data_IF_036058837527
#
_entry.id   IF_036058837527
#
_cell.length_a   1.000
_cell.length_b   1.000
_cell.length_c   1.000
_cell.angle_alpha   90.00
_cell.angle_beta   90.00
_cell.angle_gamma   90.00
#
_symmetry.space_group_name_H-M   'P 1'
#
loop_
_entity.id
_entity.type
_entity.pdbx_description
1 polymer ?
#
# COMPACT_ATOMS: atom_id res chain seq x y z
N UNK A 1 -27.95 30.62 57.58
CA UNK A 1 -28.74 31.60 57.07
C UNK A 1 -28.19 32.45 55.84
N UNK A 2 -28.90 32.90 54.77
CA UNK A 2 -28.83 33.65 54.12
C UNK A 2 -28.57 33.01 52.55
N UNK A 3 -29.61 32.57 51.63
CA UNK A 3 -29.52 32.44 50.46
C UNK A 3 -29.93 33.75 49.93
N UNK A 4 -29.19 34.14 48.38
CA UNK A 4 -29.53 34.78 47.79
C UNK A 4 -28.20 34.97 46.44
N UNK A 5 -28.30 34.00 45.15
CA UNK A 5 -30.11 34.22 44.30
C UNK A 5 -29.52 34.45 42.73
N UNK A 6 -28.49 34.07 42.01
CA UNK A 6 -27.80 34.50 40.99
C UNK A 6 -28.38 33.43 39.97
N UNK A 7 -29.51 33.36 38.94
CA UNK A 7 -29.82 32.86 37.60
C UNK A 7 -28.57 33.94 36.63
N UNK A 8 -28.29 33.71 35.71
CA UNK A 8 -28.16 32.73 34.54
C UNK A 8 -27.93 32.80 33.27
N UNK A 9 -26.96 32.74 32.73
CA UNK A 9 -26.87 32.56 31.43
C UNK A 9 -26.12 31.24 30.44
N UNK A 10 -26.58 30.30 30.58
CA UNK A 10 -26.07 28.89 29.65
C UNK A 10 -26.55 29.00 28.25
N UNK A 11 -25.18 29.55 27.72
CA UNK A 11 -25.38 29.36 26.23
C UNK A 11 -25.19 28.16 25.87
N UNK A 12 -26.40 27.32 25.69
CA UNK A 12 -26.31 26.23 24.36
C UNK A 12 -24.96 25.89 23.36
N UNK A 13 -23.84 25.23 23.58
CA UNK A 13 -23.05 25.43 23.07
C UNK A 13 -23.12 23.32 22.90
N UNK A 14 -24.78 23.39 21.73
CA UNK A 14 -24.69 21.54 21.88
C UNK A 14 -24.97 21.81 20.25
N UNK A 15 -24.17 21.35 19.69
CA UNK A 15 -24.79 21.62 18.17
C UNK A 15 -23.36 20.67 17.43
N UNK A 16 -22.20 20.18 17.77
CA UNK A 16 -21.32 19.12 17.09
C UNK A 16 -20.59 17.84 17.85
N UNK A 17 -21.13 17.89 18.67
CA UNK A 17 -21.05 16.83 19.70
C UNK A 17 -21.62 15.29 19.58
N UNK A 18 -22.65 15.54 19.32
CA UNK A 18 -24.42 14.41 19.01
C UNK A 18 -23.89 13.63 17.83
N UNK A 19 -23.31 14.19 16.81
CA UNK A 19 -23.06 13.68 15.33
C UNK A 19 -21.74 12.15 15.20
N UNK A 20 -20.61 11.94 16.75
CA UNK A 20 -19.87 10.92 16.73
C UNK A 20 -20.00 10.04 17.13
N UNK A 21 -21.90 10.16 17.78
CA UNK A 21 -22.36 8.18 18.40
C UNK A 21 -23.56 7.97 17.48
N UNK A 22 -23.14 7.80 16.47
CA UNK A 22 -24.50 6.98 15.74
C UNK A 22 -23.45 5.55 15.56
N UNK A 23 -23.80 4.66 16.45
CA UNK A 23 -22.65 3.33 16.78
C UNK A 23 -23.96 2.13 16.06
N UNK A 24 -25.10 2.26 15.43
CA UNK A 24 -25.92 1.15 14.23
C UNK A 24 -25.79 1.97 13.29
N UNK A 25 -24.82 1.82 12.37
CA UNK A 25 -24.76 2.15 10.79
C UNK A 25 -24.05 0.84 10.78
N UNK A 26 -25.15 -0.26 9.27
CA UNK A 26 -25.00 -1.25 8.58
C UNK A 26 -24.25 -1.04 7.85
N UNK A 27 -23.63 0.14 7.35
CA UNK A 27 -22.73 0.47 6.12
C UNK A 27 -21.40 -0.26 6.30
N UNK A 28 -20.69 -1.01 5.41
CA UNK A 28 -19.70 -1.56 5.72
C UNK A 28 -18.59 -0.77 6.04
N UNK A 29 -17.34 -1.11 6.75
CA UNK A 29 -16.35 -0.16 7.17
C UNK A 29 -15.71 0.53 5.84
N UNK A 30 -15.22 -0.56 4.69
CA UNK A 30 -14.43 0.75 3.87
C UNK A 30 -15.68 1.50 3.11
N UNK A 31 -16.81 1.21 2.83
CA UNK A 31 -17.56 1.93 2.58
C UNK A 31 -17.57 3.61 3.07
N UNK A 32 -17.92 3.31 4.65
CA UNK A 32 -18.08 4.60 5.46
C UNK A 32 -16.42 5.62 5.14
N UNK A 33 -15.20 4.41 5.14
CA UNK A 33 -14.25 5.04 4.65
C UNK A 33 -13.53 5.90 3.59
N UNK A 34 -14.26 5.62 2.77
CA UNK A 34 -14.65 5.63 1.24
C UNK A 34 -15.34 7.27 1.05
N UNK A 35 -16.68 7.13 1.65
CA UNK A 35 -17.38 8.34 1.60
C UNK A 35 -16.66 9.48 2.76
N UNK A 36 -16.36 9.29 3.93
CA UNK A 36 -15.10 10.40 5.05
C UNK A 36 -14.08 10.97 3.81
N UNK A 37 -13.69 9.84 2.91
CA UNK A 37 -12.36 10.42 2.29
C UNK A 37 -12.96 11.21 0.89
N UNK A 38 -13.87 10.71 0.05
CA UNK A 38 -14.62 11.60 -0.48
C UNK A 38 -15.15 13.23 -0.33
N UNK A 39 -15.27 13.34 1.17
CA UNK A 39 -16.22 14.09 1.47
C UNK A 39 -14.95 15.36 2.23
N UNK A 40 -13.64 14.55 2.31
CA UNK A 40 -12.71 15.02 3.25
C UNK A 40 -12.14 16.09 2.06
N UNK A 41 -11.83 15.31 1.27
CA UNK A 41 -11.42 15.63 -0.23
C UNK A 41 -12.37 16.65 -0.82
N UNK A 42 -13.58 16.89 -1.28
CA UNK A 42 -14.22 18.10 -1.37
C UNK A 42 -14.40 18.93 -1.00
N UNK A 43 -14.40 18.67 0.44
CA UNK A 43 -14.14 20.01 1.18
C UNK A 43 -13.25 20.60 1.69
N UNK A 44 -11.47 20.09 1.32
CA UNK A 44 -10.57 20.37 1.14
C UNK A 44 -10.79 21.22 -1.01
N UNK A 45 -10.88 20.64 -1.89
CA UNK A 45 -11.47 21.24 -2.94
C UNK A 45 -12.82 22.33 -2.64
N UNK A 46 -13.52 23.09 -2.21
CA UNK A 46 -14.25 23.86 -2.03
C UNK A 46 -13.59 24.79 -0.99
N UNK A 47 -12.71 24.54 -0.03
CA UNK A 47 -11.54 25.65 0.32
C UNK A 47 -10.50 25.87 -0.02
N UNK A 48 -10.19 24.93 -1.23
CA UNK A 48 -9.05 25.75 -2.16
C UNK A 48 -10.00 26.75 -2.94
N UNK A 49 -11.42 26.57 -3.79
CA UNK A 49 -11.90 27.30 -4.25
C UNK A 49 -12.20 28.79 -3.67
N UNK A 50 -12.29 28.56 -2.15
CA UNK A 50 -12.77 29.55 -1.39
C UNK A 50 -11.47 30.41 -0.95
N UNK A 51 -10.10 29.82 -0.71
CA UNK A 51 -9.36 30.65 -0.89
C UNK A 51 -8.71 31.14 -1.96
N UNK A 52 -9.02 30.91 -3.05
CA UNK A 52 -8.09 31.35 -4.05
C UNK A 52 -6.63 30.61 -4.07
N UNK A 53 -7.27 29.34 -4.37
CA UNK A 53 -6.22 28.17 -4.69
C UNK A 53 -4.98 28.13 -3.72
N UNK A 54 -4.68 29.16 -2.71
CA UNK A 54 -3.22 28.92 -1.89
C UNK A 54 -3.74 28.20 -0.38
N UNK A 55 -3.49 26.98 -1.02
CA UNK A 55 -3.46 25.56 0.13
C UNK A 55 -2.67 26.03 1.39
N UNK A 56 -1.43 26.44 0.91
CA UNK A 56 -0.18 26.40 1.98
C UNK A 56 0.19 27.85 2.16
N UNK A 57 0.45 28.20 3.26
CA UNK A 57 0.66 29.73 3.76
C UNK A 57 2.37 29.41 3.10
N UNK A 58 2.59 31.17 2.51
CA UNK A 58 3.83 31.07 2.88
C UNK A 58 5.29 30.23 3.51
N UNK A 59 4.61 30.52 4.14
CA UNK A 59 5.66 29.38 5.68
C UNK A 59 5.64 28.36 5.85
N UNK A 60 4.36 27.53 5.34
CA UNK A 60 4.21 26.31 5.18
C UNK A 60 5.15 25.80 4.03
N UNK A 61 5.35 26.83 2.99
CA UNK A 61 5.91 25.78 1.88
C UNK A 61 7.34 26.31 1.52
N UNK A 62 8.15 27.24 2.66
CA UNK A 62 9.60 27.44 3.28
C UNK A 62 9.66 25.86 4.01
N UNK A 63 8.74 25.76 5.13
CA UNK A 63 9.14 24.67 5.79
C UNK A 63 9.16 23.01 5.15
N UNK A 64 8.18 22.67 3.94
CA UNK A 64 8.29 21.82 3.02
C UNK A 64 9.38 22.01 2.09
N UNK A 65 9.93 22.81 2.02
CA UNK A 65 11.10 23.08 1.12
C UNK A 65 12.32 23.03 1.77
N UNK A 66 12.50 23.15 3.27
CA UNK A 66 13.26 22.76 3.84
C UNK A 66 13.17 21.68 4.08
N UNK A 67 12.12 20.92 4.58
CA UNK A 67 12.08 19.44 4.50
C UNK A 67 12.67 18.53 3.14
N UNK A 68 12.73 18.88 1.72
CA UNK A 68 13.38 18.24 1.07
C UNK A 68 14.92 18.43 1.03
N UNK A 69 14.99 19.88 1.01
CA UNK A 69 16.32 20.09 1.46
C UNK A 69 17.23 18.88 2.35
N UNK A 70 16.66 18.88 3.41
CA UNK A 70 17.12 17.90 4.34
C UNK A 70 16.76 16.89 3.70
N UNK A 71 15.99 15.93 2.69
CA UNK A 71 15.97 14.87 2.49
C UNK A 71 16.81 14.46 1.53
N UNK A 72 17.20 15.48 0.40
CA UNK A 72 17.97 15.76 -0.66
C UNK A 72 19.90 15.24 0.30
N UNK A 73 19.84 16.17 1.06
CA UNK A 73 21.49 16.14 1.59
C UNK A 73 21.43 14.29 2.25
N UNK A 74 20.52 13.60 2.80
CA UNK A 74 20.53 12.76 3.14
C UNK A 74 20.84 11.59 2.38
N UNK A 75 19.79 11.17 1.39
CA UNK A 75 20.07 10.86 -0.02
C UNK A 75 21.78 11.25 -0.86
N UNK A 76 21.78 12.05 -0.64
CA UNK A 76 23.43 12.16 -1.68
C UNK A 76 24.31 11.86 -0.61
N UNK A 77 24.32 12.14 0.42
CA UNK A 77 25.05 11.05 1.39
C UNK A 77 25.39 9.51 2.39
N UNK A 78 24.06 9.08 1.84
CA UNK A 78 23.90 7.80 2.30
C UNK A 78 22.86 6.76 1.36
N UNK A 79 22.51 7.10 0.39
CA UNK A 79 21.97 6.55 -0.23
C UNK A 79 21.57 6.46 -1.58
N UNK A 80 23.01 6.88 -2.00
CA UNK A 80 23.83 7.04 -3.62
C UNK A 80 22.90 6.61 -4.57
N UNK A 81 21.99 5.09 -4.74
CA UNK A 81 21.66 4.29 -5.25
C UNK A 81 19.93 4.53 -4.85
N UNK A 82 19.60 5.77 -4.20
CA UNK A 82 18.39 5.92 -4.24
C UNK A 82 18.12 5.30 -2.66
N UNK A 83 16.44 5.53 -1.98
CA UNK A 83 16.28 5.41 -0.83
C UNK A 83 14.47 5.15 -1.09
N UNK A 84 13.73 4.36 0.21
CA UNK A 84 12.36 4.58 0.21
C UNK A 84 11.70 5.24 1.55
N UNK A 85 11.13 6.12 1.57
CA UNK A 85 10.55 6.98 2.59
C UNK A 85 9.33 5.95 3.23
N UNK A 86 9.14 6.67 4.81
CA UNK A 86 7.76 6.36 4.92
C UNK A 86 8.19 7.22 6.72
N UNK A 87 6.70 7.03 7.51
CA UNK A 87 6.92 7.40 8.90
C UNK A 87 7.02 6.25 9.96
N UNK A 88 6.55 6.51 10.79
CA UNK A 88 6.87 5.79 12.24
C UNK A 88 5.72 4.60 11.80
N UNK A 89 4.33 4.29 11.29
CA UNK A 89 3.74 3.76 11.43
C UNK A 89 3.45 2.39 9.80
N UNK A 90 3.89 4.10 9.12
CA UNK A 90 3.14 3.16 7.44
C UNK A 90 4.21 4.21 6.42
N UNK A 91 4.27 3.35 5.10
CA UNK A 91 4.77 3.73 4.20
C UNK A 91 3.52 4.02 3.35
N UNK A 92 4.18 5.30 2.41
CA UNK A 92 2.96 6.08 1.58
C UNK A 92 2.63 5.32 -0.19
N UNK A 93 2.24 4.17 0.15
CA UNK A 93 2.22 3.18 -0.49
C UNK A 93 1.04 3.10 -1.50
N UNK A 94 0.10 3.90 -1.20
CA UNK A 94 -1.12 4.66 -2.00
C UNK A 94 -1.05 5.68 -2.63
N UNK A 95 0.20 5.99 -2.74
CA UNK A 95 0.15 7.89 -3.25
C UNK A 95 0.25 7.87 -4.92
N UNK A 96 1.65 6.90 -4.98
CA UNK A 96 1.74 6.03 -6.79
C UNK A 96 0.39 6.19 -7.66
N UNK A 97 -0.72 5.94 -7.25
CA UNK A 97 -2.22 5.86 -7.59
C UNK A 97 -2.56 7.06 -8.21
N UNK A 98 -2.11 8.06 -7.54
CA UNK A 98 -2.69 9.57 -7.49
C UNK A 98 -1.54 10.33 -8.52
N UNK A 99 -0.71 9.63 -9.48
CA UNK A 99 0.21 10.39 -10.68
C UNK A 99 -0.45 10.50 -11.39
N UNK A 100 -0.17 11.88 -12.48
CA UNK A 100 -0.75 11.93 -13.64
C UNK A 100 0.14 11.37 -14.69
N UNK A 101 1.57 11.20 -14.31
CA UNK A 101 2.68 10.87 -14.87
C UNK A 101 2.63 9.23 -14.96
N UNK A 102 2.12 8.47 -13.97
CA UNK A 102 2.10 7.05 -13.67
C UNK A 102 0.63 6.79 -14.66
N UNK A 103 -0.32 7.62 -14.65
CA UNK A 103 -1.28 6.89 -15.45
C UNK A 103 -0.92 7.19 -17.03
N UNK A 104 -0.05 8.55 -17.18
CA UNK A 104 0.66 8.75 -18.58
C UNK A 104 1.22 7.73 -19.39
N UNK A 105 2.52 7.09 -18.78
CA UNK A 105 3.07 6.03 -18.69
C UNK A 105 2.48 4.71 -18.88
N UNK A 106 1.19 4.66 -17.90
CA UNK A 106 0.42 3.63 -18.49
C UNK A 106 -0.45 3.16 -19.42
N UNK A 107 -0.45 4.42 -19.89
CA UNK A 107 -1.57 4.64 -21.48
C UNK A 107 -0.71 4.35 -22.69
N UNK A 108 0.96 5.07 -22.69
CA UNK A 108 1.79 4.78 -23.54
C UNK A 108 2.53 3.44 -23.74
N UNK A 109 2.49 2.86 -22.69
CA UNK A 109 2.89 1.54 -22.56
C UNK A 109 1.91 0.36 -23.03
N UNK A 110 0.78 0.40 -22.98
CA UNK A 110 -0.44 0.27 -23.36
C UNK A 110 -0.75 0.51 -24.87
N UNK A 111 -0.68 1.58 -25.27
CA UNK A 111 -0.74 1.36 -26.25
C UNK A 111 0.69 1.20 -27.73
N UNK A 112 1.22 0.68 -26.71
CA UNK A 112 2.75 0.12 -27.72
C UNK A 112 2.91 -1.06 -27.46
N UNK A 113 2.68 -1.73 -26.55
CA UNK A 113 2.73 -3.30 -26.96
C UNK A 113 1.71 -4.04 -27.86
N UNK A 114 2.03 -4.16 -28.82
CA UNK A 114 1.76 -4.50 -30.26
C UNK A 114 1.21 -6.11 -29.83
N UNK A 115 0.14 -6.20 -29.72
CA UNK A 115 -0.51 -7.18 -29.54
C UNK A 115 -0.39 -8.65 -30.89
N UNK A 116 -0.18 -9.57 -31.13
CA UNK A 116 0.34 -10.39 -32.44
C UNK A 116 -1.50 -10.42 -32.89
N UNK A 117 -1.19 -10.28 -34.38
CA UNK A 117 -1.97 -10.27 -35.06
C UNK A 117 -2.68 -11.47 -35.11
N UNK A 118 -4.32 -11.68 -35.17
CA UNK A 118 -4.82 -13.05 -35.23
C UNK A 118 -4.66 -13.95 -36.56
N UNK A 119 -3.30 -14.83 -36.43
CA UNK A 119 -2.98 -15.60 -37.73
C UNK A 119 -4.31 -16.09 -37.93
N UNK A 120 -4.53 -15.69 -39.31
CA UNK A 120 -5.70 -16.49 -40.14
C UNK A 120 -4.89 -17.46 -40.59
N UNK A 121 -5.31 -18.77 -39.60
CA UNK A 121 -5.13 -20.20 -40.77
C UNK A 121 -6.63 -20.98 -40.98
N UNK A 122 -6.30 -21.56 -42.14
CA UNK A 122 -6.85 -21.84 -42.98
C UNK A 122 -8.35 -22.98 -43.06
N UNK A 123 -9.42 -23.28 -42.51
CA UNK A 123 -10.14 -24.27 -43.14
C UNK A 123 -9.52 -25.55 -43.39
N UNK A 124 -10.15 -26.67 -41.89
CA UNK A 124 -10.56 -27.73 -42.16
C UNK A 124 -11.39 -28.13 -41.19
N UNK A 125 -12.69 -28.84 -41.80
CA UNK A 125 -14.03 -29.01 -40.87
C UNK A 125 -13.73 -30.20 -39.73
N UNK A 126 -14.11 -29.85 -38.60
CA UNK A 126 -14.42 -31.06 -37.62
C UNK A 126 -15.04 -29.64 -36.63
N UNK A 127 -16.04 -29.81 -35.66
CA UNK A 127 -16.30 -29.35 -34.69
C UNK A 127 -15.74 -28.87 -33.74
N UNK A 128 -14.96 -27.72 -33.09
CA UNK A 128 -14.18 -27.20 -32.19
C UNK A 128 -15.08 -26.97 -30.82
N UNK A 129 -15.19 -27.68 -29.96
CA UNK A 129 -16.20 -26.81 -28.82
C UNK A 129 -15.05 -25.73 -28.37
N UNK A 130 -14.81 -24.82 -28.87
CA UNK A 130 -13.64 -23.40 -29.22
C UNK A 130 -13.71 -22.18 -27.78
N UNK A 131 -14.77 -22.63 -26.93
CA UNK A 131 -14.47 -21.04 -26.43
C UNK A 131 -13.12 -21.12 -24.95
N UNK A 132 -12.14 -22.55 -25.48
CA UNK A 132 -11.44 -22.42 -24.02
C UNK A 132 -10.05 -21.87 -24.20
N UNK A 133 -9.77 -21.73 -25.47
CA UNK A 133 -8.10 -21.05 -25.95
C UNK A 133 -8.48 -19.29 -25.73
N UNK A 134 -9.87 -18.47 -25.86
CA UNK A 134 -9.65 -17.54 -25.55
C UNK A 134 -9.76 -17.05 -24.39
N UNK A 135 -9.99 -16.91 -23.45
CA UNK A 135 -10.57 -17.19 -21.61
C UNK A 135 -8.82 -17.56 -21.41
N UNK A 136 -7.55 -17.61 -21.52
CA UNK A 136 -6.56 -18.32 -21.28
C UNK A 136 -5.73 -17.41 -21.56
N UNK A 137 -5.88 -16.70 -22.83
CA UNK A 137 -4.98 -15.91 -23.00
C UNK A 137 -5.48 -14.06 -22.71
N UNK A 138 -6.96 -13.71 -22.21
CA UNK A 138 -7.51 -13.32 -21.60
C UNK A 138 -6.98 -12.81 -20.33
N UNK A 139 -6.70 -13.93 -19.16
CA UNK A 139 -5.96 -14.72 -18.22
C UNK A 139 -4.70 -14.12 -17.99
N UNK A 140 -4.07 -14.71 -18.72
CA UNK A 140 -2.36 -14.62 -18.61
C UNK A 140 -1.99 -12.96 -19.13
N UNK A 141 -3.20 -12.52 -19.44
CA UNK A 141 -2.82 -10.97 -19.85
C UNK A 141 -3.46 -10.33 -18.62
N UNK A 142 -4.11 -10.38 -18.49
CA UNK A 142 -4.52 -9.86 -17.03
C UNK A 142 -3.64 -9.79 -16.03
N UNK A 143 -3.20 -11.14 -15.52
CA UNK A 143 -1.86 -11.41 -14.94
C UNK A 143 -0.71 -10.47 -14.76
N UNK A 144 -0.52 -10.44 -16.29
CA UNK A 144 0.95 -10.20 -16.96
C UNK A 144 1.08 -8.23 -16.45
N UNK A 145 -0.64 -7.99 -16.92
CA UNK A 145 -0.83 -6.58 -16.62
C UNK A 145 -0.62 -5.81 -14.82
N UNK A 146 -1.19 -6.69 -14.62
CA UNK A 146 -1.32 -6.93 -13.00
C UNK A 146 0.19 -6.79 -12.25
N UNK A 147 1.14 -7.41 -12.68
CA UNK A 147 2.42 -7.83 -12.29
C UNK A 147 3.22 -6.80 -12.28
N UNK A 148 2.64 -5.93 -14.18
CA UNK A 148 4.04 -5.10 -14.41
C UNK A 148 3.08 -3.30 -13.52
N UNK A 149 1.84 -3.39 -13.25
CA UNK A 149 1.37 -2.25 -12.18
C UNK A 149 1.96 -2.72 -10.93
N UNK A 150 2.17 -3.35 -10.80
CA UNK A 150 2.62 -3.48 -9.28
C UNK A 150 4.12 -3.40 -8.89
N UNK A 151 5.09 -3.80 -10.38
CA UNK A 151 6.31 -3.54 -10.68
C UNK A 151 6.43 -2.02 -10.95
N UNK A 152 5.48 -1.30 -11.56
CA UNK A 152 5.61 0.19 -11.90
C UNK A 152 5.34 1.31 -10.21
N UNK A 153 4.27 0.17 -9.74
CA UNK A 153 4.37 0.95 -8.57
C UNK A 153 5.08 0.88 -7.79
N UNK A 154 5.80 -0.02 -7.29
CA UNK A 154 6.87 -0.29 -6.04
C UNK A 154 8.28 0.66 -6.98
N UNK A 155 8.21 0.76 -8.08
CA UNK A 155 9.44 1.47 -8.81
C UNK A 155 9.51 3.07 -8.57
N UNK A 156 8.30 3.44 -8.39
CA UNK A 156 7.74 4.60 -8.70
C UNK A 156 7.52 5.27 -6.82
N UNK A 157 7.96 4.55 -6.19
CA UNK A 157 8.20 4.60 -4.62
C UNK A 157 9.75 5.03 -3.95
N UNK A 158 10.99 4.49 -5.14
CA UNK A 158 12.22 5.01 -5.25
C UNK A 158 12.53 6.26 -5.19
N UNK A 159 12.80 7.26 -4.44
CA UNK A 159 13.23 8.16 -4.16
C UNK A 159 14.64 8.35 -4.54
N UNK A 160 15.57 9.18 -5.14
CA UNK A 160 16.81 9.25 -6.20
C UNK A 160 17.27 10.38 -5.47
N UNK A 161 18.83 10.34 -5.24
CA UNK A 161 19.64 11.39 -5.33
C UNK A 161 19.48 12.14 -6.04
N UNK A 162 20.23 13.78 -6.17
CA UNK A 162 19.95 14.65 -7.23
C UNK A 162 21.31 14.60 -7.91
N UNK A 163 21.24 13.57 -9.51
CA UNK A 163 22.16 13.61 -10.72
C UNK A 163 22.36 14.88 -10.83
N UNK A 164 23.68 15.28 -10.62
CA UNK A 164 24.37 16.53 -11.21
C UNK A 164 25.04 16.53 -12.18
N UNK A 165 23.55 16.39 -13.81
CA UNK A 165 24.28 16.34 -14.75
C UNK A 165 25.08 17.85 -14.71
N UNK A 166 26.25 17.78 -15.14
CA UNK A 166 26.88 19.53 -15.62
C UNK A 166 25.99 19.97 -16.92
N UNK A 167 25.42 20.38 -16.80
CA UNK A 167 24.91 21.74 -17.97
C UNK A 167 23.26 21.63 -17.75
N UNK A 168 22.38 20.97 -17.51
CA UNK A 168 20.83 20.60 -17.44
C UNK A 168 20.49 21.09 -16.25
N UNK A 169 20.06 22.18 -16.11
CA UNK A 169 19.37 22.60 -14.95
C UNK A 169 17.99 22.36 -14.98
N UNK A 170 17.04 22.42 -16.22
CA UNK A 170 15.84 22.18 -16.63
C UNK A 170 14.57 21.42 -16.26
N UNK A 171 15.33 20.14 -15.29
CA UNK A 171 14.12 18.82 -15.45
C UNK A 171 13.97 17.81 -14.31
N UNK A 172 15.11 18.26 -13.43
CA UNK A 172 15.07 16.84 -12.27
C UNK A 172 14.27 17.06 -11.50
N UNK A 173 13.04 16.68 -11.24
CA UNK A 173 12.73 16.22 -9.93
C UNK A 173 13.60 15.68 -9.05
N UNK A 174 13.77 17.35 -7.93
CA UNK A 174 14.34 16.69 -7.06
C UNK A 174 13.65 15.70 -5.83
N UNK A 175 14.97 14.59 -5.46
CA UNK A 175 14.00 13.37 -4.65
C UNK A 175 13.68 13.42 -3.30
N UNK A 176 14.23 14.85 -2.60
CA UNK A 176 13.37 15.80 -1.62
C UNK A 176 11.94 15.89 -1.64
N UNK A 177 12.37 16.92 -3.18
CA UNK A 177 10.90 17.01 -3.04
C UNK A 177 9.63 16.37 -3.49
N UNK A 178 10.02 15.25 -4.31
CA UNK A 178 9.26 14.25 -4.84
C UNK A 178 9.06 13.21 -3.60
N UNK A 179 9.56 12.95 -2.16
CA UNK A 179 9.56 12.19 -1.36
C UNK A 179 8.65 12.97 -0.10
N UNK A 180 8.69 14.56 0.01
CA UNK A 180 7.58 15.21 0.42
C UNK A 180 6.34 15.01 -0.32
N UNK A 181 6.50 14.81 -1.53
CA UNK A 181 4.84 14.68 -2.27
C UNK A 181 4.33 13.20 -2.21
N UNK A 182 5.47 12.61 -2.12
CA UNK A 182 4.55 10.87 -1.70
C UNK A 182 4.02 11.13 -0.33
N UNK A 183 4.56 11.82 0.46
CA UNK A 183 4.52 11.79 1.97
C UNK A 183 2.92 12.37 2.43
N UNK A 184 2.35 13.75 1.24
CA UNK A 184 1.86 14.49 1.44
C UNK A 184 0.26 14.30 0.71
N UNK A 185 0.63 13.06 -0.39
CA UNK A 185 -0.31 12.98 -1.35
C UNK A 185 -0.77 11.50 -0.40
N UNK A 186 -0.37 10.62 0.60
CA UNK A 186 -0.87 9.60 1.03
C UNK A 186 -1.70 9.76 1.90
N UNK A 187 -3.14 9.13 1.62
CA UNK A 187 -4.18 8.70 2.92
C UNK A 187 -3.65 7.97 3.93
N UNK A 188 -3.01 6.77 3.96
CA UNK A 188 -2.39 6.23 5.48
C UNK A 188 -1.30 7.19 5.59
N UNK A 189 -0.80 8.40 5.36
CA UNK A 189 0.76 8.84 6.03
C UNK A 189 -0.66 9.99 6.77
N UNK A 190 -1.81 10.46 6.16
CA UNK A 190 -2.68 11.51 6.53
C UNK A 190 -2.85 10.63 7.57
N UNK A 191 -3.72 9.64 7.66
CA UNK A 191 -4.23 8.89 8.78
C UNK A 191 -3.33 8.95 9.94
N UNK A 192 -1.91 8.73 9.78
CA UNK A 192 -0.99 8.34 10.95
C UNK A 192 -1.04 9.42 11.55
N UNK A 193 -0.84 10.52 10.61
CA UNK A 193 -0.18 12.17 11.23
C UNK A 193 -1.63 12.60 12.24
N UNK A 194 -2.66 12.57 11.69
CA UNK A 194 -4.48 12.86 12.60
C UNK A 194 -4.28 11.47 13.91
N UNK A 195 -3.88 10.65 13.81
CA UNK A 195 -3.58 9.48 15.10
C UNK A 195 -2.90 10.29 15.78
N UNK A 196 -1.48 10.62 15.47
CA UNK A 196 -0.08 10.90 15.88
C UNK A 196 -1.20 12.71 17.08
N UNK A 197 -1.74 13.16 15.97
CA UNK A 197 -2.21 14.70 16.31
C UNK A 197 -3.36 14.39 17.43
N UNK A 198 -4.37 13.49 17.67
CA UNK A 198 -5.30 13.02 18.35
C UNK A 198 -4.99 12.32 19.54
N UNK A 199 -3.90 11.69 19.75
CA UNK A 199 -3.36 10.57 20.50
C UNK A 199 -2.41 11.22 20.66
N UNK A 200 -1.88 11.66 21.82
CA UNK A 200 -0.65 12.41 22.37
C UNK A 200 0.59 10.90 22.54
N UNK A 201 -0.40 9.88 22.99
CA UNK A 201 0.70 8.59 23.29
C UNK A 201 1.53 8.18 22.31
N UNK A 202 1.39 8.29 20.62
CA UNK A 202 2.15 7.93 19.82
C UNK A 202 3.29 8.21 19.47
N UNK A 203 3.89 9.54 20.75
CA UNK A 203 5.14 9.80 20.65
C UNK A 203 5.55 11.01 19.58
N UNK A 204 6.95 11.01 19.18
CA UNK A 204 7.24 12.01 17.86
C UNK A 204 7.12 11.20 16.58
N UNK A 205 6.65 11.87 15.56
CA UNK A 205 6.81 11.44 14.33
C UNK A 205 8.51 11.60 13.75
N UNK A 206 8.85 10.13 13.07
CA UNK A 206 9.71 10.20 12.46
C UNK A 206 9.93 9.99 10.84
N UNK A 207 10.62 10.76 10.29
CA UNK A 207 10.77 10.75 8.79
C UNK A 207 11.96 9.31 8.78
N UNK A 208 11.68 8.20 7.98
CA UNK A 208 12.46 7.04 8.04
C UNK A 208 12.67 7.18 6.40
N UNK A 209 14.00 6.83 6.07
CA UNK A 209 14.63 6.34 4.87
C UNK A 209 15.39 5.27 5.14
N UNK A 210 14.90 4.56 4.01
CA UNK A 210 15.62 3.22 3.89
C UNK A 210 16.03 3.05 2.42
N UNK A 211 17.61 2.60 2.27
CA UNK A 211 18.14 2.16 1.51
C UNK A 211 17.67 1.21 0.12
N UNK A 212 17.31 1.85 -0.73
CA UNK A 212 16.65 1.14 -1.70
C UNK A 212 17.93 -0.24 -2.44
N UNK A 213 16.36 -1.20 -2.45
CA UNK A 213 17.69 -2.29 -3.07
C UNK A 213 16.59 -2.72 -3.74
N UNK A 214 17.15 -2.82 -4.85
CA UNK A 214 16.74 -3.66 -6.73
C UNK A 214 16.36 -5.25 -6.66
N UNK A 215 16.98 -5.85 -5.61
CA UNK A 215 16.70 -7.28 -5.12
C UNK A 215 15.14 -7.49 -4.22
N UNK A 216 14.85 -6.73 -3.69
CA UNK A 216 13.40 -6.43 -3.26
C UNK A 216 12.30 -6.38 -3.47
N UNK A 217 11.83 -7.53 -4.58
CA UNK A 217 10.46 -7.62 -5.20
C UNK A 217 9.40 -8.01 -4.47
N UNK A 218 8.15 -7.12 -4.03
CA UNK A 218 7.44 -6.51 -3.20
C UNK A 218 6.45 -7.81 -3.66
N UNK A 219 6.35 -8.16 -4.83
CA UNK A 219 5.37 -9.57 -5.52
C UNK A 219 5.86 -10.37 -4.30
N UNK A 220 7.08 -10.64 -4.25
CA UNK A 220 7.35 -11.97 -2.87
C UNK A 220 7.44 -11.37 -1.44
N UNK A 221 6.87 -10.49 -1.63
CA UNK A 221 6.56 -9.93 -0.05
C UNK A 221 5.62 -11.22 0.88
N UNK A 222 5.98 -11.51 1.79
CA UNK A 222 4.92 -12.73 2.67
C UNK A 222 4.85 -11.56 4.21
N UNK A 223 3.51 -12.24 4.99
CA UNK A 223 3.03 -11.76 6.36
C UNK A 223 3.22 -12.85 6.76
N UNK A 224 3.72 -12.80 8.21
CA UNK A 224 4.03 -14.36 8.70
C UNK A 224 3.15 -13.28 9.95
N UNK A 225 2.70 -14.24 10.81
CA UNK A 225 2.00 -14.34 12.26
C UNK A 225 2.63 -14.86 13.29
N UNK A 226 2.68 -14.07 14.66
CA UNK A 226 3.70 -14.58 15.35
C UNK A 226 2.17 -14.55 16.73
N UNK A 227 2.78 -15.81 17.26
CA UNK A 227 1.96 -15.54 18.46
C UNK A 227 2.88 -16.46 19.88
N UNK A 228 2.81 -16.22 20.79
CA UNK A 228 3.62 -16.69 22.16
C UNK A 228 5.70 -17.31 21.42
N UNK A 229 5.53 -15.75 20.61
CA UNK A 229 7.46 -16.05 19.95
C UNK A 229 7.37 -16.72 19.23
N UNK A 230 6.02 -17.71 18.39
CA UNK A 230 6.08 -18.67 17.49
C UNK A 230 5.81 -18.32 16.54
N UNK A 231 5.96 -18.57 15.29
CA UNK A 231 5.26 -18.32 13.76
C UNK A 231 4.75 -19.36 13.84
N UNK A 232 3.72 -18.71 13.66
CA UNK A 232 2.21 -19.33 13.40
C UNK A 232 1.73 -19.90 12.02
N UNK A 233 1.58 -18.76 11.36
CA UNK A 233 0.85 -18.65 9.68
C UNK A 233 2.09 -17.60 9.03
N UNK A 234 1.57 -18.20 7.73
CA UNK A 234 2.52 -17.00 6.78
C UNK A 234 1.28 -17.16 5.53
N UNK A 235 1.11 -16.34 5.14
CA UNK A 235 0.77 -15.67 3.95
C UNK A 235 1.42 -14.95 2.88
N UNK A 236 1.09 -15.00 1.63
CA UNK A 236 1.39 -14.43 0.75
C UNK A 236 0.46 -13.00 0.82
N UNK A 237 1.45 -11.51 0.95
CA UNK A 237 1.24 -10.38 1.18
C UNK A 237 0.37 -9.91 0.28
N UNK A 238 0.48 -10.33 -1.13
CA UNK A 238 -0.06 -9.63 -2.28
C UNK A 238 -1.30 -10.96 -2.81
N UNK A 239 -2.41 -10.92 -2.00
CA UNK A 239 -3.72 -12.12 -2.23
C UNK A 239 -4.52 -12.23 -3.41
N UNK A 240 -4.30 -11.09 -4.02
CA UNK A 240 -5.16 -10.80 -5.85
C UNK A 240 -3.74 -11.63 -6.63
N UNK A 241 -2.36 -11.90 -6.34
CA UNK A 241 -1.66 -11.63 -7.12
C UNK A 241 -0.76 -13.42 -7.07
N UNK A 242 -1.41 -13.83 -8.44
CA UNK A 242 -1.02 -15.27 -8.84
C UNK A 242 0.70 -15.42 -9.09
N UNK A 243 1.49 -16.14 -9.17
CA UNK A 243 2.82 -16.39 -9.59
C UNK A 243 3.36 -17.94 -9.30
N UNK A 244 3.26 -18.50 -10.06
CA UNK A 244 3.80 -19.75 -10.32
C UNK A 244 4.94 -20.21 -9.75
N UNK A 245 6.23 -19.52 -9.64
CA UNK A 245 7.35 -19.20 -8.94
C UNK A 245 7.26 -19.16 -7.54
N UNK A 246 6.59 -18.35 -7.32
CA UNK A 246 6.30 -18.88 -5.59
C UNK A 246 5.88 -20.04 -4.95
N UNK A 247 5.46 -20.77 -5.37
CA UNK A 247 4.24 -21.92 -5.88
C UNK A 247 5.37 -22.98 -5.89
N UNK A 248 6.15 -23.01 -6.90
CA UNK A 248 7.15 -23.81 -7.20
C UNK A 248 8.23 -24.21 -6.11
N UNK A 249 8.79 -22.96 -5.21
CA UNK A 249 9.62 -22.25 -4.27
C UNK A 249 9.38 -22.44 -3.20
N UNK A 250 7.74 -22.81 -2.99
CA UNK A 250 7.21 -22.55 -1.16
C UNK A 250 7.99 -22.94 0.17
N UNK A 251 8.67 -24.39 0.03
CA UNK A 251 9.04 -24.87 1.04
C UNK A 251 10.82 -24.42 0.91
N UNK A 252 11.44 -23.51 -0.11
CA UNK A 252 12.57 -23.05 0.19
C UNK A 252 12.48 -21.44 0.38
N UNK A 253 11.45 -21.35 -0.23
CA UNK A 253 11.17 -19.60 0.55
C UNK A 253 10.75 -19.87 2.21
N UNK A 254 9.83 -21.12 2.20
CA UNK A 254 9.53 -21.37 3.59
C UNK A 254 10.70 -21.30 4.71
N UNK A 255 11.91 -22.25 4.37
CA UNK A 255 13.00 -22.25 5.22
C UNK A 255 13.57 -21.01 5.05
N UNK A 256 13.91 -20.40 4.23
CA UNK A 256 14.22 -18.87 4.23
C UNK A 256 14.47 -17.90 5.19
N UNK A 257 12.41 -17.53 5.44
CA UNK A 257 11.85 -17.29 6.43
C UNK A 257 11.81 -17.26 7.83
N UNK A 258 11.93 -18.57 8.23
CA UNK A 258 12.39 -19.64 9.24
C UNK A 258 13.34 -19.01 10.06
N UNK A 259 14.85 -19.15 9.39
CA UNK A 259 15.85 -19.06 9.41
C UNK A 259 16.30 -17.30 9.60
N UNK A 260 15.44 -16.56 9.13
CA UNK A 260 15.31 -15.26 9.31
C UNK A 260 14.71 -15.02 10.60
N UNK A 261 13.30 -15.66 10.73
CA UNK A 261 13.02 -15.66 12.00
C UNK A 261 13.76 -15.96 13.08
N UNK A 262 14.31 -17.03 13.20
CA UNK A 262 14.55 -17.42 14.23
C UNK A 262 16.02 -16.75 14.70
N UNK A 263 16.54 -16.30 13.87
CA UNK A 263 17.74 -14.71 14.28
C UNK A 263 17.17 -13.38 14.76
N UNK A 264 15.90 -13.05 14.33
CA UNK A 264 15.52 -11.99 14.64
C UNK A 264 14.73 -12.06 15.67
N UNK A 265 13.89 -13.49 15.79
CA UNK A 265 13.19 -12.84 17.43
C UNK A 265 14.11 -12.75 18.66
N UNK A 266 15.12 -13.26 18.94
CA UNK A 266 16.20 -13.51 20.00
C UNK A 266 16.46 -11.76 20.56
N UNK A 267 16.31 -10.67 18.86
CA UNK A 267 16.53 -9.26 19.09
C UNK A 267 15.52 -8.38 19.41
N UNK A 268 14.34 -9.64 19.15
CA UNK A 268 13.35 -8.34 19.29
C UNK A 268 13.29 -8.18 21.00
N UNK A 269 12.94 -6.32 20.93
CA UNK A 269 12.53 -6.51 22.49
C UNK A 269 11.29 -6.88 23.16
N UNK A 270 11.48 -7.26 24.41
CA UNK A 270 10.74 -8.33 25.50
C UNK A 270 9.05 -7.99 25.13
N UNK A 271 8.79 -6.91 25.49
CA UNK A 271 7.66 -6.49 24.99
C UNK A 271 6.93 -6.41 23.73
N UNK A 272 7.59 -6.58 22.76
CA UNK A 272 6.66 -6.96 21.58
C UNK A 272 6.84 -8.98 21.41
N UNK A 273 7.68 -9.21 22.17
CA UNK A 273 8.03 -10.72 22.77
C UNK A 273 6.65 -11.26 23.58
N UNK A 274 6.12 -10.47 24.57
CA UNK A 274 4.85 -11.45 25.13
C UNK A 274 3.53 -11.02 24.52
N UNK A 275 3.61 -10.42 23.36
CA UNK A 275 2.31 -10.41 22.54
C UNK A 275 2.16 -10.80 20.82
N UNK A 276 1.14 -11.27 20.57
CA UNK A 276 0.83 -11.10 19.28
C UNK A 276 1.54 -10.17 18.47
N UNK A 277 2.02 -10.29 16.69
CA UNK A 277 2.68 -9.53 16.14
C UNK A 277 2.57 -9.76 14.71
N UNK A 278 2.92 -9.04 14.04
CA UNK A 278 2.92 -10.03 12.76
C UNK A 278 4.45 -8.90 12.21
N UNK A 279 5.25 -10.14 11.11
CA UNK A 279 6.53 -9.79 10.34
C UNK A 279 5.74 -9.92 9.18
N UNK A 280 6.52 -8.40 8.25
CA UNK A 280 6.22 -8.50 6.74
C UNK A 280 7.97 -9.35 6.28
N UNK A 281 8.30 -10.25 5.72
CA UNK A 281 9.39 -10.63 4.69
C UNK A 281 8.98 -10.51 2.95
N UNK A 282 10.16 -9.89 2.89
CA UNK A 282 10.56 -10.02 1.15
C UNK A 282 11.29 -10.95 0.89
N UNK A 283 11.97 -11.25 -0.02
CA UNK A 283 12.30 -13.10 -0.38
C UNK A 283 12.72 -12.54 -1.81
N UNK A 284 13.95 -12.59 -2.52
CA UNK A 284 14.81 -12.28 -3.67
C UNK A 284 14.50 -13.57 -4.31
N UNK A 285 13.73 -13.22 -5.58
CA UNK A 285 13.12 -14.39 -6.44
C UNK A 285 14.34 -15.16 -6.99
N UNK A 286 15.64 -14.63 -7.36
CA UNK A 286 17.43 -15.26 -7.31
C UNK A 286 17.25 -15.92 -6.44
N UNK A 287 17.76 -15.30 -5.19
CA UNK A 287 18.45 -15.88 -4.70
C UNK A 287 18.24 -16.42 -3.35
N UNK A 288 16.93 -16.31 -2.86
CA UNK A 288 16.17 -16.62 -1.70
C UNK A 288 16.66 -15.88 -0.14
N UNK A 289 17.49 -14.82 -0.37
CA UNK A 289 18.15 -14.09 0.69
C UNK A 289 16.21 -13.37 1.38
N UNK A 290 16.36 -13.63 2.25
CA UNK A 290 15.09 -13.18 3.05
C UNK A 290 15.53 -11.91 3.98
N UNK A 291 14.42 -11.26 3.66
CA UNK A 291 14.26 -9.77 4.64
C UNK A 291 13.49 -9.56 5.25
N UNK A 292 13.27 -9.16 6.79
CA UNK A 292 11.73 -8.29 7.50
C UNK A 292 12.20 -6.46 6.73
N UNK A 293 11.02 -6.85 6.53
CA UNK A 293 10.82 -5.62 5.58
C UNK A 293 9.97 -4.55 7.04
N UNK A 294 8.84 -5.34 7.52
CA UNK A 294 8.18 -4.63 8.99
C UNK A 294 7.70 -5.12 10.22
N UNK A 295 7.39 -4.63 10.94
CA UNK A 295 6.64 -5.39 12.22
C UNK A 295 5.52 -4.80 12.12
N UNK A 296 4.15 -5.25 12.48
CA UNK A 296 3.24 -4.29 12.41
C UNK A 296 2.55 -5.37 13.62
N UNK A 297 1.37 -4.61 14.25
CA UNK A 297 -0.10 -5.08 15.34
C UNK A 297 -0.24 -6.68 15.03
N UNK A 298 -1.28 -7.09 15.33
CA UNK A 298 -1.38 -8.71 15.38
C UNK A 298 -2.93 -7.84 14.81
N UNK A 299 -3.58 -9.07 13.90
CA UNK A 299 -5.18 -8.92 13.43
C UNK A 299 -6.07 -8.60 15.03
N UNK A 300 -6.76 -8.19 14.43
CA UNK A 300 -7.56 -7.40 13.17
C UNK A 300 -7.05 -6.18 12.55
N UNK A 301 -6.02 -5.71 13.39
CA UNK A 301 -5.21 -4.30 13.00
C UNK A 301 -4.43 -4.47 11.78
N UNK A 302 -3.72 -5.24 11.58
CA UNK A 302 -3.22 -6.02 10.44
C UNK A 302 -4.28 -6.60 9.68
N UNK A 303 -3.83 -6.23 8.05
CA UNK A 303 -4.43 -6.97 7.47
C UNK A 303 -3.70 -8.87 6.93
N UNK A 304 -4.66 -9.59 7.02
CA UNK A 304 -4.44 -10.99 7.04
C UNK A 304 -4.27 -11.43 5.56
N UNK A 305 -4.37 -10.94 4.61
CA UNK A 305 -4.05 -11.48 3.39
C UNK A 305 -5.20 -12.85 2.98
N UNK A 306 -4.48 -13.47 2.90
CA UNK A 306 -5.25 -15.36 2.54
C UNK A 306 -6.26 -15.27 3.59
N UNK A 307 -5.70 -15.35 4.89
CA UNK A 307 -6.60 -15.81 5.76
C UNK A 307 -7.81 -14.63 6.19
N UNK A 308 -9.32 -14.88 6.14
CA UNK A 308 -9.98 -14.19 6.71
C UNK A 308 -10.64 -14.44 8.39
N UNK A 309 -10.07 -13.10 8.78
CA UNK A 309 -10.03 -12.77 10.36
C UNK A 309 -11.45 -13.02 10.81
N UNK A 310 -12.31 -12.95 10.34
CA UNK A 310 -13.78 -13.15 10.80
C UNK A 310 -14.49 -14.30 10.39
N UNK A 311 -13.29 -15.59 9.78
CA UNK A 311 -13.71 -16.89 10.10
C UNK A 311 -12.69 -17.32 11.32
N UNK A 312 -13.50 -18.01 11.81
CA UNK A 312 -12.97 -18.52 13.19
C UNK A 312 -12.18 -19.67 13.28
N UNK A 313 -12.56 -20.61 12.17
CA UNK A 313 -11.03 -21.55 12.27
C UNK A 313 -9.35 -20.71 11.68
N UNK A 314 -9.79 -19.62 10.30
CA UNK A 314 -8.48 -19.01 10.30
C UNK A 314 -7.98 -18.57 11.50
N UNK A 315 -8.72 -17.75 12.27
CA UNK A 315 -8.19 -17.49 13.64
C UNK A 315 -7.40 -18.25 14.38
N UNK A 316 -7.93 -19.51 14.74
CA UNK A 316 -7.32 -20.87 15.66
C UNK A 316 -5.97 -20.53 15.00
N UNK A 317 -6.13 -21.10 13.36
CA UNK A 317 -4.56 -21.15 12.67
C UNK A 317 -3.65 -19.86 13.00
N UNK A 318 -4.34 -18.75 12.65
CA UNK A 318 -3.36 -17.31 13.33
C UNK A 318 -2.81 -17.64 14.94
N UNK A 319 -3.49 -17.99 15.88
CA UNK A 319 -3.66 -17.49 17.11
C UNK A 319 -2.70 -18.90 17.44
N UNK A 320 -2.74 -20.44 17.34
CA UNK A 320 -2.59 -21.26 18.17
C UNK A 320 -2.70 -22.60 17.82
N UNK A 321 -3.08 -22.93 15.81
CA UNK A 321 -3.19 -23.67 15.31
C UNK A 321 -1.97 -24.29 14.67
N UNK A 322 -1.61 -25.35 14.10
CA UNK A 322 -0.87 -25.70 13.27
C UNK A 322 -0.84 -25.29 12.01
N UNK A 323 1.17 -25.48 12.26
CA UNK A 323 1.42 -24.01 11.27
C UNK A 323 1.38 -24.35 9.74
N UNK A 324 0.82 -23.15 9.14
CA UNK A 324 0.06 -22.57 7.97
C UNK A 324 0.64 -21.86 6.97
N UNK A 325 1.23 -22.31 5.99
CA UNK A 325 1.65 -21.57 4.57
C UNK A 325 0.38 -21.02 3.52
N UNK A 326 -0.14 -20.28 3.20
CA UNK A 326 -0.89 -20.09 2.45
C UNK A 326 -0.60 -19.40 1.16
N UNK A 327 -0.48 -19.67 -0.09
CA UNK A 327 -0.11 -19.00 -1.24
C UNK A 327 -1.43 -19.04 -2.20
N UNK A 328 -1.52 -18.33 -3.09
CA UNK A 328 -2.47 -18.54 -4.50
C UNK A 328 -2.27 -19.82 -4.47
N UNK A 329 -2.98 -20.29 -4.95
CA UNK A 329 -2.78 -21.45 -6.24
C UNK A 329 -3.22 -21.29 -7.35
N UNK A 330 -4.09 -20.72 -7.95
CA UNK A 330 -4.70 -20.26 -8.78
C UNK A 330 -4.89 -18.72 -9.45
N UNK A 331 -4.80 -18.44 -10.54
CA UNK A 331 -5.25 -16.73 -10.64
C UNK A 331 -6.44 -17.05 -10.18
N UNK A 332 -6.90 -15.62 -10.18
CA UNK A 332 -7.99 -15.22 -9.48
C UNK A 332 -9.02 -14.59 -10.46
N UNK A 333 -10.22 -15.18 -10.66
CA UNK A 333 -11.21 -15.37 -11.97
C UNK A 333 -11.21 -13.41 -12.11
N UNK A 334 -11.14 -13.17 -13.48
CA UNK A 334 -11.74 -11.85 -13.65
C UNK A 334 -13.00 -11.30 -12.84
N UNK A 335 -13.98 -12.19 -12.66
CA UNK A 335 -15.15 -11.17 -11.71
C UNK A 335 -14.47 -11.17 -10.36
N UNK A 336 -13.58 -11.30 -9.69
CA UNK A 336 -13.37 -11.11 -8.54
C UNK A 336 -12.11 -10.34 -8.44
N UNK A 337 -11.45 -10.16 -9.23
CA UNK A 337 -10.32 -8.80 -10.05
C UNK A 337 -11.15 -7.50 -9.76
N UNK A 338 -12.74 -7.50 -10.81
CA UNK A 338 -13.23 -6.43 -11.04
C UNK A 338 -13.81 -5.73 -10.02
N UNK A 339 -14.38 -6.54 -8.58
CA UNK A 339 -14.18 -5.42 -7.69
C UNK A 339 -13.08 -5.19 -7.21
N UNK A 340 -12.17 -5.48 -7.01
CA UNK A 340 -10.53 -5.39 -6.55
C UNK A 340 -9.88 -4.28 -7.34
N UNK A 341 -10.72 -3.65 -8.48
CA UNK A 341 -9.73 -2.43 -9.14
C UNK A 341 -10.88 -1.99 -10.27
N UNK A 342 -12.25 -2.23 -9.43
CA UNK A 342 -13.25 -1.18 -10.24
C UNK A 342 -12.69 -0.15 -11.35
N UNK A 343 -12.10 0.70 -10.19
CA UNK A 343 -11.70 2.60 -10.49
C UNK A 343 -9.99 2.02 -11.92
N UNK A 344 -9.54 1.14 -11.79
CA UNK A 344 -8.61 0.52 -12.61
C UNK A 344 -9.78 0.22 -13.87
N UNK A 345 -10.36 -0.53 -14.15
CA UNK A 345 -11.33 -1.34 -14.98
C UNK A 345 -11.96 0.10 -16.06
N UNK A 346 -13.14 0.98 -14.69
CA UNK A 346 -13.11 1.80 -15.21
C UNK A 346 -12.22 2.99 -16.32
N UNK A 347 -11.18 3.02 -16.24
CA UNK A 347 -10.52 4.08 -16.64
C UNK A 347 -9.71 3.33 -18.23
N UNK A 348 -10.21 2.08 -17.75
CA UNK A 348 -9.61 1.04 -18.89
C UNK A 348 -10.48 0.99 -19.73
N UNK A 349 -12.01 0.95 -19.79
CA UNK A 349 -12.79 0.80 -20.34
C UNK A 349 -12.77 2.27 -20.92
N UNK A 350 -12.87 3.37 -20.76
CA UNK A 350 -13.33 5.08 -20.90
C UNK A 350 -11.77 5.04 -22.20
N UNK A 351 -10.69 4.21 -21.54
CA UNK A 351 -9.83 4.41 -22.82
C UNK A 351 -10.20 3.88 -24.08
N UNK A 352 -10.61 2.85 -23.79
CA UNK A 352 -11.50 1.94 -25.04
C UNK A 352 -12.31 2.51 -26.02
N UNK A 353 -13.16 3.40 -25.31
CA UNK A 353 -14.13 4.25 -25.86
C UNK A 353 -13.38 5.26 -26.87
N UNK A 354 -12.30 5.77 -26.71
CA UNK A 354 -11.48 6.88 -27.21
C UNK A 354 -10.50 6.29 -28.48
N UNK A 355 -10.60 4.98 -28.72
CA UNK A 355 -10.07 4.35 -30.02
C UNK A 355 -10.97 3.90 -31.00
#
# INVERSE_FOLDING_TARGET
>A
EGEEGGRGVMGTVGGLIGDVFNFFDSTPREERITKQFLQGSQAAKREMETKGGKFYSEGMMETLARLAEKIDNVLDEKYPNGAFVRLNLRSPKDSCVNTQAMMSSLISQVASSSLPAPSSSSSSSSPPSSSSSSEKEDLALAIENTIIYLTALCSSLKIKARETKEGDKSGEEEGGRFAVWLLGSSLRVYQDLTRVRLHEQMGRVQLILREWSDDLNTIWEFRSFVYNNQMTAISQYHSGTYVPEILDKKQEILASMREVFEKVKEKLPFALTSAPYTLDFAVCPKTLKCWVVEINNPPPKAGTSLFVWENENDRKIIENGPFEFRLLEAPTKPEVLSTIYEPVLDILTELRKKE
#
